data_IF_425474973554
#
_entry.id   IF_425474973554
#
_cell.length_a   1.000
_cell.length_b   1.000
_cell.length_c   1.000
_cell.angle_alpha   90.00
_cell.angle_beta   90.00
_cell.angle_gamma   90.00
#
_symmetry.space_group_name_H-M   'P 1'
#
loop_
_entity.id
_entity.type
_entity.pdbx_description
1 polymer ?
#
# COMPACT_ATOMS: atom_id res chain seq x y z
N UNK A 1 10.02 -5.31 -10.29
CA UNK A 1 9.77 -6.66 -9.78
C UNK A 1 9.07 -7.63 -9.58
N UNK A 2 7.66 -8.11 -9.86
CA UNK A 2 6.65 -8.78 -9.54
C UNK A 2 7.52 -10.19 -8.52
N UNK A 3 6.73 -10.49 -7.25
CA UNK A 3 6.79 -12.12 -6.47
C UNK A 3 6.60 -12.38 -7.81
N UNK A 4 7.42 -14.32 -7.60
CA UNK A 4 6.64 -15.26 -8.40
C UNK A 4 5.68 -16.06 -7.00
N UNK A 5 5.31 -16.84 -7.65
CA UNK A 5 4.34 -17.97 -6.70
C UNK A 5 5.58 -19.24 -6.22
N UNK A 6 6.31 -19.47 -7.16
CA UNK A 6 7.56 -20.71 -6.57
C UNK A 6 8.22 -19.87 -5.61
N UNK A 7 8.64 -18.85 -5.12
CA UNK A 7 9.85 -18.22 -4.65
C UNK A 7 9.06 -17.69 -3.06
N UNK A 8 7.89 -17.71 -3.41
CA UNK A 8 7.12 -17.41 -2.24
C UNK A 8 6.95 -18.95 -1.19
N UNK A 9 6.79 -19.61 -2.24
CA UNK A 9 6.33 -21.49 -1.65
C UNK A 9 7.69 -21.76 -0.95
N UNK A 10 8.66 -21.19 -1.21
CA UNK A 10 10.35 -21.69 -0.72
C UNK A 10 10.74 -20.85 0.39
N UNK A 11 9.64 -19.30 0.88
CA UNK A 11 10.07 -18.66 1.95
C UNK A 11 11.22 -17.35 1.03
N UNK A 12 11.22 -17.64 -0.02
CA UNK A 12 11.95 -16.17 -0.63
C UNK A 12 10.82 -15.03 -0.89
N UNK A 13 10.87 -14.60 0.28
CA UNK A 13 9.82 -12.91 0.18
C UNK A 13 10.16 -11.99 -0.35
N UNK A 14 11.12 -11.69 -0.69
CA UNK A 14 11.99 -10.56 -1.60
C UNK A 14 12.03 -10.19 -2.40
N UNK A 15 11.64 -9.79 -3.43
CA UNK A 15 12.44 -9.82 -4.90
C UNK A 15 13.62 -9.62 -4.88
N UNK A 16 13.95 -10.42 -6.24
CA UNK A 16 15.12 -10.27 -6.90
C UNK A 16 15.75 -9.74 -7.80
N UNK A 17 16.53 -9.16 -8.24
CA UNK A 17 17.19 -8.46 -10.01
C UNK A 17 16.66 -9.76 -10.77
N UNK A 18 16.54 -9.32 -12.10
CA UNK A 18 17.05 -10.38 -13.39
C UNK A 18 18.06 -11.34 -12.83
N UNK A 19 19.40 -10.23 -12.28
CA UNK A 19 20.84 -10.98 -12.22
C UNK A 19 20.79 -11.94 -10.68
N UNK A 20 19.96 -12.03 -10.01
CA UNK A 20 19.14 -13.07 -8.58
C UNK A 20 19.73 -11.63 -7.88
N UNK A 21 19.92 -10.49 -7.55
CA UNK A 21 20.57 -10.07 -7.06
C UNK A 21 19.32 -9.21 -6.04
N UNK A 22 20.18 -9.03 -4.42
CA UNK A 22 18.58 -8.73 -3.42
C UNK A 22 18.64 -6.99 -4.00
N UNK A 23 17.07 -6.49 -3.73
CA UNK A 23 17.27 -5.45 -4.02
C UNK A 23 16.83 -4.73 -2.83
N UNK A 24 17.05 -3.27 -2.69
CA UNK A 24 16.89 -2.23 -1.73
C UNK A 24 15.65 -1.55 -1.89
N UNK A 25 14.66 -1.66 -0.49
CA UNK A 25 13.47 -0.34 -1.15
C UNK A 25 14.17 1.15 -1.27
N UNK A 26 13.22 1.57 -2.15
CA UNK A 26 13.78 3.65 -2.29
C UNK A 26 12.43 4.51 -2.02
N UNK A 27 12.33 5.47 -1.30
CA UNK A 27 11.30 6.11 -1.55
C UNK A 27 10.39 6.25 -2.74
N UNK A 28 9.05 6.06 -2.62
CA UNK A 28 8.40 6.25 -3.89
C UNK A 28 7.65 8.14 -4.42
N UNK A 29 8.58 8.67 -5.06
CA UNK A 29 8.40 10.46 -5.42
C UNK A 29 6.87 9.92 -6.41
N UNK A 30 6.51 11.04 -6.63
CA UNK A 30 5.82 11.38 -7.57
C UNK A 30 5.77 10.66 -8.90
N UNK A 31 6.71 11.10 -9.37
CA UNK A 31 7.17 10.97 -10.67
C UNK A 31 7.13 9.41 -10.96
N UNK A 32 7.28 8.43 -10.11
CA UNK A 32 7.14 7.06 -9.74
C UNK A 32 6.01 6.23 -11.16
N UNK A 33 6.77 5.39 -12.46
CA UNK A 33 5.24 5.34 -12.68
C UNK A 33 4.46 3.97 -12.22
N UNK A 34 2.89 4.38 -12.19
CA UNK A 34 2.18 3.64 -11.83
C UNK A 34 2.02 2.25 -11.90
N UNK A 35 2.36 1.42 -11.34
CA UNK A 35 1.78 -0.30 -11.22
C UNK A 35 0.22 -0.40 -10.82
N UNK A 36 -0.68 -0.54 -11.31
CA UNK A 36 -2.15 -0.44 -11.43
C UNK A 36 -2.47 -1.61 -11.07
N UNK A 37 -1.98 -3.06 -10.18
CA UNK A 37 -2.28 -4.17 -9.83
C UNK A 37 -3.96 -4.06 -9.83
N UNK A 38 -4.61 -3.90 -8.95
CA UNK A 38 -6.12 -3.91 -8.95
C UNK A 38 -6.94 -2.84 -9.16
N UNK A 39 -8.32 -3.16 -9.71
CA UNK A 39 -9.36 -2.08 -9.94
C UNK A 39 -9.69 -1.12 -8.77
N UNK A 40 -8.80 -1.38 -7.80
CA UNK A 40 -9.08 0.24 -6.51
C UNK A 40 -8.09 1.00 -7.13
N UNK A 41 -6.72 0.20 -7.33
CA UNK A 41 -5.60 1.13 -7.77
C UNK A 41 -6.17 1.62 -9.37
N UNK A 42 -6.34 0.94 -10.53
CA UNK A 42 -6.89 1.76 -11.48
C UNK A 42 -8.11 2.48 -11.24
N UNK A 43 -8.73 2.76 -10.39
CA UNK A 43 -9.88 3.66 -10.02
C UNK A 43 -9.20 5.08 -9.76
N UNK A 44 -8.40 4.90 -8.18
CA UNK A 44 -7.61 5.67 -7.51
C UNK A 44 -6.83 6.26 -8.79
N UNK A 45 -5.84 6.28 -9.78
CA UNK A 45 -5.51 6.71 -10.80
C UNK A 45 -6.35 7.25 -11.56
N UNK A 46 -7.37 7.02 -12.36
CA UNK A 46 -8.24 7.32 -12.83
C UNK A 46 -9.00 8.71 -11.99
N UNK A 47 -9.06 8.60 -11.51
CA UNK A 47 -9.61 9.66 -10.30
C UNK A 47 -9.05 11.12 -10.15
N UNK A 48 -7.85 10.55 -9.77
CA UNK A 48 -6.50 11.37 -10.10
C UNK A 48 -6.41 12.31 -11.17
N UNK A 49 -6.00 11.35 -12.54
CA UNK A 49 -6.49 11.82 -13.81
C UNK A 49 -7.36 13.17 -13.76
N UNK A 50 -8.78 12.63 -13.68
CA UNK A 50 -9.96 13.44 -13.88
C UNK A 50 -10.16 14.96 -13.16
N UNK A 51 -9.68 14.70 -11.75
CA UNK A 51 -9.15 16.07 -11.21
C UNK A 51 -8.40 16.86 -11.68
N UNK A 52 -7.23 16.30 -11.99
CA UNK A 52 -6.26 17.01 -12.58
C UNK A 52 -6.25 18.05 -13.81
N UNK A 53 -7.00 17.26 -15.13
CA UNK A 53 -7.44 17.70 -16.18
C UNK A 53 -8.59 18.26 -15.96
N UNK A 54 -9.60 18.62 -14.93
CA UNK A 54 -10.29 19.41 -14.47
C UNK A 54 -10.13 20.59 -14.20
N UNK A 55 -9.14 20.49 -13.19
CA UNK A 55 -8.91 21.88 -12.83
C UNK A 55 -7.34 22.68 -13.99
N UNK A 56 -7.14 21.63 -14.89
CA UNK A 56 -6.08 22.52 -16.13
C UNK A 56 -7.97 23.06 -17.01
N UNK A 57 -8.47 21.97 -17.59
CA UNK A 57 -9.49 22.61 -18.36
C UNK A 57 -10.32 24.09 -17.87
N UNK A 58 -10.62 23.81 -16.93
CA UNK A 58 -11.32 25.26 -16.27
C UNK A 58 -10.83 26.16 -15.37
N UNK A 59 -9.85 26.27 -15.35
CA UNK A 59 -8.26 27.10 -14.65
C UNK A 59 -9.04 27.30 -12.77
N UNK A 60 -8.98 25.68 -12.33
CA UNK A 60 -9.37 25.56 -10.97
C UNK A 60 -7.95 25.16 -10.48
N UNK A 61 -7.69 25.38 -9.49
CA UNK A 61 -6.75 24.89 -8.46
C UNK A 61 -6.94 23.43 -8.05
N UNK A 62 -6.48 22.34 -8.29
CA UNK A 62 -6.86 21.11 -7.79
C UNK A 62 -5.57 20.35 -7.33
N UNK A 63 -5.73 19.59 -6.86
CA UNK A 63 -4.41 18.55 -6.02
C UNK A 63 -5.20 17.13 -5.71
N UNK A 64 -4.43 16.41 -6.26
CA UNK A 64 -4.82 14.70 -5.84
C UNK A 64 -3.87 14.33 -4.67
N UNK A 65 -3.80 14.04 -3.56
CA UNK A 65 -3.25 13.14 -2.97
C UNK A 65 -3.35 11.68 -2.51
N UNK A 66 -1.85 11.14 -2.50
CA UNK A 66 -2.07 9.43 -2.43
C UNK A 66 -1.24 9.78 -1.50
N UNK A 67 -2.54 9.25 -0.20
CA UNK A 67 -1.82 8.19 0.83
C UNK A 67 -1.59 7.57 1.08
N UNK A 68 -0.81 7.54 2.21
CA UNK A 68 0.51 5.93 2.25
C UNK A 68 -0.74 5.15 3.71
N UNK A 69 -0.38 4.56 4.62
CA UNK A 69 -0.73 3.90 5.15
C UNK A 69 -1.00 5.21 6.48
N UNK A 70 -2.76 5.00 6.00
CA UNK A 70 -2.78 5.82 7.42
C UNK A 70 -3.52 5.18 8.30
N UNK A 71 -3.51 5.24 9.45
CA UNK A 71 -3.93 5.38 10.90
C UNK A 71 -4.48 6.28 12.16
N UNK A 72 -5.42 5.22 12.59
CA UNK A 72 -5.60 6.53 13.32
C UNK A 72 -7.31 6.70 14.24
N UNK A 73 -7.74 7.32 15.13
CA UNK A 73 -9.08 7.32 15.85
C UNK A 73 -10.11 7.40 14.42
N UNK A 74 -11.26 6.48 14.57
CA UNK A 74 -11.99 6.18 13.94
C UNK A 74 -11.81 5.54 12.52
N UNK A 75 -11.10 4.43 12.88
CA UNK A 75 -10.93 3.72 11.80
C UNK A 75 -11.73 2.56 12.10
N UNK A 76 -12.22 1.58 11.31
CA UNK A 76 -13.17 0.77 11.52
C UNK A 76 -12.24 -0.21 11.97
N UNK A 77 -12.46 -1.26 13.61
CA UNK A 77 -11.54 -1.89 14.04
C UNK A 77 -12.20 -3.49 13.19
N UNK A 78 -13.23 -3.62 13.11
CA UNK A 78 -13.79 -4.70 12.21
C UNK A 78 -14.39 -4.58 10.76
N UNK A 79 -13.23 -4.71 9.63
CA UNK A 79 -13.10 -4.97 8.15
C UNK A 79 -12.19 -5.79 8.06
N UNK A 80 -12.65 -6.78 7.16
CA UNK A 80 -11.35 -7.39 6.78
C UNK A 80 -10.22 -6.76 5.98
N UNK A 81 -10.85 -5.40 5.09
CA UNK A 81 -9.96 -4.91 4.58
C UNK A 81 -9.31 -3.39 5.39
N UNK A 82 -9.34 -3.63 6.98
CA UNK A 82 -9.01 -2.47 7.72
C UNK A 82 -7.46 -2.45 7.52
N UNK A 83 -6.74 -1.25 8.19
CA UNK A 83 -5.29 -1.44 8.10
C UNK A 83 -4.86 -2.04 9.25
N UNK A 84 -3.69 -2.65 9.23
CA UNK A 84 -3.26 -3.61 9.61
C UNK A 84 -2.92 -3.14 11.48
N UNK A 85 -2.63 -2.06 11.38
CA UNK A 85 -2.14 -1.53 13.26
C UNK A 85 -3.86 -1.97 13.72
N UNK A 86 -5.28 -0.93 12.97
CA UNK A 86 -6.36 -1.35 13.44
C UNK A 86 -6.83 -2.87 13.71
N UNK A 87 -6.46 -3.46 12.96
CA UNK A 87 -6.52 -5.40 13.02
C UNK A 87 -5.92 -5.57 14.59
N UNK A 88 -4.37 -5.12 14.44
CA UNK A 88 -3.97 -5.62 15.65
C UNK A 88 -3.94 -4.97 16.96
N UNK A 89 -4.68 -3.48 16.80
CA UNK A 89 -5.42 -3.22 18.18
C UNK A 89 -6.68 -4.29 18.89
N UNK A 90 -7.04 -3.70 18.03
CA UNK A 90 -8.94 -5.13 17.87
C UNK A 90 -8.24 -6.32 18.50
N UNK A 91 -7.35 -7.18 17.73
CA UNK A 91 -6.64 -8.73 18.78
C UNK A 91 -6.12 -8.26 19.98
N UNK A 92 -5.20 -7.57 19.98
CA UNK A 92 -4.62 -7.15 21.10
C UNK A 92 -5.91 -6.55 22.36
N UNK A 93 -6.78 -5.96 21.79
CA UNK A 93 -7.93 -5.53 22.96
C UNK A 93 -8.57 -6.64 23.61
N UNK A 94 -8.70 -7.82 22.53
CA UNK A 94 -9.41 -8.89 22.58
C UNK A 94 -8.77 -9.98 23.61
N UNK A 95 -7.09 -10.04 23.74
CA UNK A 95 -6.47 -10.77 24.47
C UNK A 95 -6.14 -11.83 23.27
N UNK A 96 -6.45 -11.51 22.10
CA UNK A 96 -5.54 -12.39 21.00
C UNK A 96 -3.95 -12.37 20.31
N UNK A 97 -3.11 -12.70 20.22
CA UNK A 97 -1.74 -12.36 19.53
C UNK A 97 -2.60 -11.75 18.06
N UNK A 98 -1.82 -10.46 18.24
CA UNK A 98 -1.70 -10.53 16.52
C UNK A 98 -0.82 -11.65 15.53
N UNK A 99 -1.82 -11.50 14.09
CA UNK A 99 -1.36 -12.27 13.29
C UNK A 99 -0.28 -11.66 11.84
N UNK A 100 0.83 -12.22 12.03
CA UNK A 100 1.69 -11.94 11.25
C UNK A 100 1.79 -12.98 9.91
N UNK A 101 1.55 -12.33 8.66
CA UNK A 101 2.03 -13.50 7.63
C UNK A 101 2.87 -12.96 7.00
N UNK A 102 4.04 -14.18 6.21
CA UNK A 102 5.44 -14.45 5.54
C UNK A 102 6.10 -14.06 6.90
N UNK A 103 7.26 -12.93 6.64
CA UNK A 103 8.73 -12.83 8.02
C UNK A 103 8.08 -12.05 9.03
N UNK A 104 7.66 -11.01 8.76
CA UNK A 104 7.17 -9.73 9.56
C UNK A 104 8.28 -8.73 8.94
N UNK A 105 8.72 -9.09 8.21
CA UNK A 105 9.92 -7.85 8.25
C UNK A 105 9.29 -6.74 6.80
N UNK A 106 8.62 -7.14 6.62
CA UNK A 106 7.52 -5.95 5.72
C UNK A 106 7.69 -4.27 6.27
N UNK A 107 7.78 -3.21 5.40
CA UNK A 107 8.22 -1.72 6.15
C UNK A 107 6.86 -1.29 5.18
N UNK A 108 6.31 -0.14 6.15
CA UNK A 108 4.71 0.47 5.70
C UNK A 108 5.76 1.82 6.16
N UNK A 109 5.01 3.03 5.27
CA UNK A 109 4.86 4.53 6.13
C UNK A 109 3.45 4.41 5.85
N UNK A 110 3.78 4.83 7.37
CA UNK A 110 2.40 5.12 8.72
C UNK A 110 2.39 6.52 8.87
N UNK A 111 1.28 7.09 8.52
CA UNK A 111 0.55 8.26 9.33
C UNK A 111 -0.48 8.43 9.82
N UNK A 112 -0.18 9.51 10.63
CA UNK A 112 -1.17 9.83 11.77
C UNK A 112 -2.55 10.90 11.33
#
# INVERSE_FOLDING_TARGET
AHRKPSDIRIGQWDPLSAAGEALSPIPTDEEKRPDLASIYALTKYAQERAVLIFGQAYDVDAVALRLFNVFGAGQALANPYTGVLANFASRLANGKRPMIFEDGEQKRDFVH
#
